data_IF_813419906900
#
_entry.id   IF_813419906900
#
_cell.length_a   1.000
_cell.length_b   1.000
_cell.length_c   1.000
_cell.angle_alpha   90.00
_cell.angle_beta   90.00
_cell.angle_gamma   90.00
#
_symmetry.space_group_name_H-M   'P 1'
#
loop_
_entity.id
_entity.type
_entity.pdbx_description
1 polymer ?
#
# COMPACT_ATOMS: atom_id res chain seq x y z
N UNK A 1 -39.22 38.99 14.54
CA UNK A 1 -38.07 39.24 13.19
C UNK A 1 -36.75 38.36 13.97
N UNK A 2 -36.39 38.92 14.83
CA UNK A 2 -34.88 38.30 14.84
C UNK A 2 -34.94 36.99 15.30
N UNK A 3 -35.73 36.29 16.25
CA UNK A 3 -35.91 34.96 16.72
C UNK A 3 -36.08 33.87 15.27
N UNK A 4 -37.01 34.27 14.31
CA UNK A 4 -37.36 33.32 13.70
C UNK A 4 -35.66 33.44 12.43
N UNK A 5 -35.32 34.65 12.02
CA UNK A 5 -34.03 34.56 11.25
C UNK A 5 -33.13 33.76 11.96
N UNK A 6 -32.92 33.44 13.57
CA UNK A 6 -31.55 32.65 13.89
C UNK A 6 -32.20 31.29 14.04
N UNK A 7 -33.36 31.09 13.88
CA UNK A 7 -34.04 29.52 13.36
C UNK A 7 -33.84 29.17 12.33
N UNK A 8 -33.91 30.21 11.37
CA UNK A 8 -33.79 29.95 9.93
C UNK A 8 -31.95 29.46 9.94
N UNK A 9 -31.45 30.38 10.30
CA UNK A 9 -30.06 29.98 10.38
C UNK A 9 -29.33 28.77 11.29
N UNK A 10 -29.75 28.63 11.89
CA UNK A 10 -29.65 27.16 12.58
C UNK A 10 -30.15 26.01 11.89
N UNK A 11 -31.08 26.07 11.47
CA UNK A 11 -31.34 24.85 10.29
C UNK A 11 -30.82 24.70 9.30
N UNK A 12 -30.45 26.17 8.80
CA UNK A 12 -29.31 25.79 7.48
C UNK A 12 -27.95 25.12 7.97
N UNK A 13 -27.61 25.53 8.90
CA UNK A 13 -26.08 25.22 9.22
C UNK A 13 -26.86 24.09 9.71
N UNK A 14 -27.07 22.95 9.94
CA UNK A 14 -27.68 21.62 10.71
C UNK A 14 -27.65 20.92 9.21
N UNK A 15 -28.36 21.53 8.42
CA UNK A 15 -29.06 20.87 7.32
C UNK A 15 -27.54 21.13 6.36
N UNK A 16 -26.71 21.75 5.99
CA UNK A 16 -25.56 21.58 5.82
C UNK A 16 -24.46 20.57 6.21
N UNK A 17 -24.62 20.38 7.73
CA UNK A 17 -23.71 19.33 8.41
C UNK A 17 -24.14 17.90 8.19
N UNK A 18 -25.43 18.03 7.87
CA UNK A 18 -25.77 16.48 7.26
C UNK A 18 -25.49 16.30 5.96
N UNK A 19 -25.15 17.20 5.39
CA UNK A 19 -24.58 16.98 3.52
C UNK A 19 -23.43 16.35 3.44
N UNK A 20 -22.84 17.18 4.30
CA UNK A 20 -20.98 16.54 4.57
C UNK A 20 -21.07 15.14 4.57
N UNK A 21 -21.73 14.56 5.70
CA UNK A 21 -21.36 13.19 6.03
C UNK A 21 -22.22 12.02 5.02
N UNK A 22 -22.72 12.44 4.01
CA UNK A 22 -23.02 11.54 2.82
C UNK A 22 -22.45 11.41 2.12
N UNK A 23 -20.98 12.82 1.61
CA UNK A 23 -20.25 12.24 0.96
C UNK A 23 -19.04 11.44 1.09
N UNK A 24 -18.92 11.09 2.06
CA UNK A 24 -18.25 9.86 2.55
C UNK A 24 -18.14 8.46 2.59
N UNK A 25 -19.36 7.77 2.13
CA UNK A 25 -19.69 6.53 2.01
C UNK A 25 -18.74 5.32 1.05
N UNK A 26 -17.55 5.90 0.50
CA UNK A 26 -17.10 4.71 -0.40
C UNK A 26 -15.40 4.57 -0.27
N UNK A 27 -14.86 5.51 0.31
CA UNK A 27 -13.24 4.62 0.02
C UNK A 27 -12.73 3.95 1.10
N UNK A 28 -13.30 4.42 2.37
CA UNK A 28 -12.75 3.37 3.53
C UNK A 28 -13.42 1.88 3.50
N UNK A 29 -14.73 1.98 2.44
CA UNK A 29 -15.33 0.55 1.70
C UNK A 29 -14.67 -0.14 0.91
N UNK A 30 -13.71 0.78 -0.21
CA UNK A 30 -12.46 -0.11 -0.86
C UNK A 30 -11.66 -0.20 -0.28
N UNK A 31 -11.12 0.29 0.63
CA UNK A 31 -9.67 -0.35 1.41
C UNK A 31 -10.15 -1.55 2.40
N UNK A 32 -11.41 -1.52 2.51
CA UNK A 32 -11.86 -2.56 3.56
C UNK A 32 -12.09 -3.86 2.51
N UNK A 33 -12.77 -3.29 1.44
CA UNK A 33 -12.78 -4.80 0.87
C UNK A 33 -11.34 -5.61 -0.05
N UNK A 34 -10.02 -4.49 -0.39
CA UNK A 34 -9.54 -4.70 -0.50
C UNK A 34 -8.66 -5.73 0.24
N UNK A 35 -8.47 -5.49 1.56
CA UNK A 35 -8.25 -5.65 2.50
C UNK A 35 -8.42 -7.31 3.14
N UNK A 36 -9.66 -7.13 2.71
CA UNK A 36 -10.65 -8.39 3.03
C UNK A 36 -10.04 -9.57 1.90
N UNK A 37 -9.79 -9.41 0.50
CA UNK A 37 -9.61 -9.95 -0.89
C UNK A 37 -8.11 -10.82 -0.55
N UNK A 38 -7.22 -9.80 0.05
CA UNK A 38 -6.21 -9.80 0.32
C UNK A 38 -5.73 -10.94 1.34
N UNK A 39 -6.31 -11.19 2.54
CA UNK A 39 -6.82 -12.05 3.16
C UNK A 39 -7.04 -12.96 2.82
N UNK A 40 -8.27 -13.30 2.19
CA UNK A 40 -8.61 -14.95 2.00
C UNK A 40 -7.39 -15.61 1.06
N UNK A 41 -7.19 -14.46 -0.07
CA UNK A 41 -6.19 -14.85 -0.98
C UNK A 41 -4.93 -15.56 -0.06
N UNK A 42 -4.55 -14.75 0.68
CA UNK A 42 -3.33 -15.08 1.95
C UNK A 42 -3.42 -16.70 2.66
N UNK A 43 -4.71 -16.87 2.61
CA UNK A 43 -4.92 -17.71 3.96
C UNK A 43 -5.57 -19.13 2.85
N UNK A 44 -5.93 -18.94 1.39
CA UNK A 44 -5.49 -20.43 0.40
C UNK A 44 -4.28 -20.36 0.05
N UNK A 45 -3.35 -19.58 0.26
CA UNK A 45 -1.49 -19.77 0.16
C UNK A 45 -1.04 -20.65 0.77
N UNK A 46 -1.63 -20.69 2.08
CA UNK A 46 -1.22 -22.05 3.38
C UNK A 46 -1.37 -23.08 3.10
N UNK A 47 -0.74 -24.15 3.15
CA UNK A 47 -0.88 -25.19 2.94
C UNK A 47 -1.16 -25.49 5.13
N UNK A 48 -1.89 -25.84 5.60
CA UNK A 48 -2.36 -26.47 6.95
C UNK A 48 -0.70 -27.01 7.30
N UNK A 49 -0.32 -26.49 8.37
CA UNK A 49 1.15 -26.84 8.95
C UNK A 49 0.39 -27.29 9.98
N UNK A 50 -0.02 -28.50 10.07
CA UNK A 50 -0.11 -29.20 11.68
C UNK A 50 0.58 -30.46 10.75
N UNK A 51 1.64 -30.96 12.05
CA UNK A 51 2.64 -32.39 12.02
C UNK A 51 4.11 -32.41 10.90
N UNK A 52 4.77 -32.74 12.00
CA UNK A 52 6.02 -32.99 11.34
C UNK A 52 7.53 -32.23 11.12
N UNK A 53 7.90 -32.41 11.99
CA UNK A 53 9.66 -31.92 11.85
C UNK A 53 10.29 -33.41 10.46
N UNK A 54 10.16 -33.40 9.16
CA UNK A 54 11.00 -33.58 8.36
C UNK A 54 10.51 -32.95 6.85
N UNK A 55 11.43 -33.02 6.01
CA UNK A 55 11.56 -32.63 4.53
C UNK A 55 10.92 -31.04 4.06
N UNK A 56 11.64 -30.35 4.66
CA UNK A 56 12.23 -28.58 4.19
C UNK A 56 13.29 -29.27 2.87
N UNK A 57 12.56 -29.72 2.19
CA UNK A 57 13.13 -29.81 0.73
C UNK A 57 13.24 -29.08 -0.11
N UNK A 58 13.92 -27.66 0.31
CA UNK A 58 14.36 -26.68 -0.38
C UNK A 58 14.90 -26.76 -2.00
N UNK A 59 13.03 -26.06 -2.14
CA UNK A 59 12.92 -25.27 -3.93
C UNK A 59 14.04 -24.85 -3.81
N UNK A 60 15.51 -24.67 -4.01
CA UNK A 60 17.01 -24.01 -4.56
C UNK A 60 16.03 -23.58 -5.82
N UNK A 61 15.36 -22.41 -5.68
CA UNK A 61 15.77 -21.60 -7.01
C UNK A 61 17.32 -21.30 -7.56
N UNK A 62 17.37 -21.95 -8.54
CA UNK A 62 18.56 -22.03 -9.33
C UNK A 62 18.74 -20.51 -9.43
N UNK A 63 19.93 -19.92 -8.25
CA UNK A 63 20.26 -18.71 -8.59
C UNK A 63 21.41 -19.14 -9.54
N UNK A 64 21.01 -18.81 -10.65
CA UNK A 64 21.50 -18.29 -12.23
C UNK A 64 22.71 -17.74 -11.94
N UNK A 65 24.35 -17.69 -11.21
CA UNK A 65 24.74 -16.67 -11.09
C UNK A 65 24.86 -15.97 -11.91
N UNK A 66 24.22 -14.31 -11.37
CA UNK A 66 24.49 -12.86 -12.32
C UNK A 66 26.08 -12.86 -12.69
N UNK A 67 26.66 -12.10 -13.70
CA UNK A 67 27.61 -11.88 -14.41
C UNK A 67 27.59 -10.19 -14.23
N UNK A 68 28.22 -10.20 -13.09
CA UNK A 68 28.45 -8.60 -12.35
C UNK A 68 27.74 -8.14 -10.90
N UNK A 69 27.87 -7.05 -10.28
CA UNK A 69 27.28 -6.94 -8.73
C UNK A 69 26.87 -6.16 -8.60
N UNK A 70 25.53 -6.25 -8.30
CA UNK A 70 24.59 -4.80 -7.77
C UNK A 70 25.44 -3.57 -7.55
N UNK A 71 26.43 -3.59 -7.40
CA UNK A 71 27.41 -2.56 -6.58
C UNK A 71 27.44 -1.47 -7.88
N UNK A 72 28.08 -2.61 -8.75
CA UNK A 72 28.47 -1.47 -10.47
C UNK A 72 27.23 -1.26 -11.34
N UNK A 73 26.19 -1.38 -10.94
CA UNK A 73 25.06 -1.02 -11.37
C UNK A 73 24.39 0.56 -10.33
N UNK A 74 25.03 0.91 -9.32
CA UNK A 74 24.59 2.29 -7.77
C UNK A 74 25.16 3.33 -8.70
N UNK A 75 23.72 4.07 -8.61
CA UNK A 75 23.89 5.56 -9.12
C UNK A 75 24.21 6.32 -7.52
N UNK A 76 25.22 6.98 -8.45
CA UNK A 76 25.84 8.37 -7.14
C UNK A 76 24.75 9.20 -7.03
N UNK A 77 24.37 10.37 -7.77
CA UNK A 77 23.51 10.85 -7.79
C UNK A 77 22.90 11.22 -9.05
N UNK A 78 21.59 11.71 -9.23
CA UNK A 78 21.03 12.29 -10.13
C UNK A 78 21.00 13.73 -10.43
N UNK A 79 20.67 14.20 -11.94
CA UNK A 79 20.27 15.65 -12.19
C UNK A 79 19.06 15.86 -11.29
N UNK A 80 19.01 16.83 -11.00
CA UNK A 80 17.96 17.61 -9.95
C UNK A 80 17.91 16.68 -8.76
N UNK A 81 18.61 16.07 -8.47
CA UNK A 81 18.21 15.47 -7.19
C UNK A 81 18.32 16.36 -5.97
N UNK A 82 17.11 16.22 -4.76
CA UNK A 82 17.23 17.03 -3.84
C UNK A 82 18.70 16.65 -2.62
N UNK A 83 18.75 17.26 -1.74
CA UNK A 83 19.88 17.28 -0.84
C UNK A 83 19.42 16.39 0.38
N UNK A 84 19.80 15.25 0.52
CA UNK A 84 19.55 14.31 1.97
C UNK A 84 18.12 13.09 1.40
N UNK A 85 18.82 12.76 0.16
CA UNK A 85 18.54 10.85 -0.28
C UNK A 85 19.17 10.33 0.38
N UNK A 86 19.01 9.43 1.52
CA UNK A 86 19.53 8.24 1.86
C UNK A 86 19.25 6.96 1.55
N UNK A 87 19.16 7.09 0.37
CA UNK A 87 19.28 5.16 0.11
C UNK A 87 19.20 5.15 -1.15
N UNK A 88 19.98 3.96 -1.45
CA UNK A 88 21.20 3.71 -2.67
C UNK A 88 19.91 3.09 -3.76
N UNK A 89 20.36 3.76 -4.88
CA UNK A 89 19.42 3.36 -6.15
C UNK A 89 20.10 2.81 -7.01
N UNK A 90 19.95 1.77 -7.95
CA UNK A 90 21.00 1.13 -9.22
C UNK A 90 19.88 1.01 -10.32
N UNK A 91 20.86 0.82 -11.45
CA UNK A 91 20.32 1.15 -12.68
C UNK A 91 21.58 0.32 -13.60
N UNK A 92 20.53 -0.80 -14.16
CA UNK A 92 21.29 -2.01 -15.12
C UNK A 92 20.61 -2.99 -15.54
N UNK A 93 21.22 -3.55 -16.48
CA UNK A 93 20.62 -4.47 -17.17
C UNK A 93 20.41 -6.10 -16.92
N UNK A 94 19.61 -6.94 -17.05
CA UNK A 94 19.55 -8.34 -16.47
C UNK A 94 19.27 -9.01 -17.79
N UNK A 95 20.52 -10.20 -17.84
CA UNK A 95 20.41 -10.73 -18.47
C UNK A 95 20.07 -12.25 -17.97
N UNK A 96 18.74 -12.44 -19.12
CA UNK A 96 17.84 -13.76 -19.10
C UNK A 96 18.49 -15.20 -19.88
#
# INVERSE_FOLDING_TARGET
MKVTSVLQLSLSLILCYLSTQKCYAGEADVVREFLKARRANHLQSTPSINSGLAAAEKQRSAFVSQVGSKEDDKISTLPGQPSGVSFDQYSGYVNC
#
